data_IF_487963397682
#
_entry.id   IF_487963397682
#
_cell.length_a   1.000
_cell.length_b   1.000
_cell.length_c   1.000
_cell.angle_alpha   90.00
_cell.angle_beta   90.00
_cell.angle_gamma   90.00
#
_symmetry.space_group_name_H-M   'P 1'
#
loop_
_entity.id
_entity.type
_entity.pdbx_description
1 polymer ?
#
# COMPACT_ATOMS: atom_id res chain seq x y z
N UNK A 1 7.77 28.91 6.87
CA UNK A 1 7.14 28.08 5.87
C UNK A 1 8.35 26.70 5.73
N UNK A 2 9.11 27.18 4.73
CA UNK A 2 10.27 26.30 4.25
C UNK A 2 10.82 25.83 5.22
N UNK A 3 11.30 26.66 6.20
CA UNK A 3 12.51 26.05 7.22
C UNK A 3 11.37 24.82 8.39
N UNK A 4 10.59 24.79 8.48
CA UNK A 4 9.12 23.90 9.19
C UNK A 4 9.24 22.57 8.19
N UNK A 5 8.82 22.82 7.12
CA UNK A 5 9.03 21.82 5.67
C UNK A 5 10.22 20.41 5.75
N UNK A 6 11.35 21.42 6.03
CA UNK A 6 12.75 20.94 6.14
C UNK A 6 12.84 19.97 7.48
N UNK A 7 12.44 20.21 8.27
CA UNK A 7 12.60 19.71 9.42
C UNK A 7 11.78 18.57 9.73
N UNK A 8 10.57 18.24 8.99
CA UNK A 8 9.00 17.93 9.25
C UNK A 8 9.72 16.63 8.81
N UNK A 9 10.49 16.76 7.30
CA UNK A 9 10.68 15.81 6.54
C UNK A 9 11.86 15.22 7.46
N UNK A 10 12.95 15.59 7.67
CA UNK A 10 13.78 15.15 8.54
C UNK A 10 13.58 14.00 9.91
N UNK A 11 12.31 14.95 10.32
CA UNK A 11 11.78 13.98 11.86
C UNK A 11 10.86 12.88 11.19
N UNK A 12 10.48 12.60 9.97
CA UNK A 12 9.39 11.68 9.55
C UNK A 12 10.59 10.58 8.72
N UNK A 13 12.06 10.98 8.47
CA UNK A 13 12.77 9.57 8.83
C UNK A 13 14.02 9.25 9.79
N UNK A 14 13.87 10.22 10.55
CA UNK A 14 14.26 10.03 11.90
C UNK A 14 13.71 8.70 12.71
N UNK A 15 14.42 8.01 13.38
CA UNK A 15 14.46 6.53 14.54
C UNK A 15 13.79 6.64 15.27
N UNK A 16 13.73 8.11 16.08
CA UNK A 16 12.50 8.48 17.18
C UNK A 16 11.47 9.65 16.91
N UNK A 17 12.10 10.31 15.47
CA UNK A 17 11.37 11.55 15.75
C UNK A 17 10.01 11.27 14.52
N UNK A 18 9.81 9.85 13.82
CA UNK A 18 8.56 9.59 13.09
C UNK A 18 7.69 8.97 14.62
N UNK A 19 8.00 8.67 15.17
CA UNK A 19 7.01 9.12 16.74
C UNK A 19 6.36 10.05 16.85
N UNK A 20 6.98 11.27 17.30
CA UNK A 20 6.29 12.75 17.24
C UNK A 20 5.57 13.18 16.18
N UNK A 21 6.20 12.59 15.11
CA UNK A 21 4.97 13.16 13.68
C UNK A 21 3.71 12.20 13.89
N UNK A 22 3.86 11.04 13.50
CA UNK A 22 2.62 9.93 13.52
C UNK A 22 1.86 10.43 15.53
N UNK A 23 2.34 10.89 16.14
CA UNK A 23 1.11 11.05 17.22
C UNK A 23 0.84 13.12 17.29
N UNK A 24 1.65 13.65 15.64
CA UNK A 24 0.94 14.93 15.40
C UNK A 24 -0.45 14.56 14.70
N UNK A 25 0.25 13.26 13.49
CA UNK A 25 -0.70 12.95 12.54
C UNK A 25 -2.63 12.39 13.44
N UNK A 26 -1.95 11.90 14.75
CA UNK A 26 -3.24 11.43 14.77
C UNK A 26 -4.16 12.40 16.13
N UNK A 27 -3.35 12.89 16.69
CA UNK A 27 -3.47 13.59 17.83
C UNK A 27 -4.25 15.42 17.87
N UNK A 28 -2.71 15.61 16.67
CA UNK A 28 -2.89 17.25 16.35
C UNK A 28 -3.70 17.35 15.75
N UNK A 29 -3.65 19.20 15.48
CA UNK A 29 -4.75 20.00 15.08
C UNK A 29 -5.06 19.71 13.56
N UNK A 30 -6.18 19.94 12.86
CA UNK A 30 -6.50 19.38 11.39
C UNK A 30 -5.06 20.36 10.74
N UNK A 31 -4.70 21.65 10.95
CA UNK A 31 -4.01 21.82 10.08
C UNK A 31 -2.78 21.77 10.20
N UNK A 32 -2.13 20.89 11.53
CA UNK A 32 -0.90 20.40 11.65
C UNK A 32 -0.83 18.90 10.91
N UNK A 33 -1.97 18.18 11.08
CA UNK A 33 -2.16 16.94 10.23
C UNK A 33 -2.10 17.14 8.88
N UNK A 34 -2.68 18.34 8.39
CA UNK A 34 -2.60 18.67 6.61
C UNK A 34 -1.42 18.90 5.95
N UNK A 35 -0.64 19.84 6.74
CA UNK A 35 0.47 19.99 6.69
C UNK A 35 1.66 18.99 6.31
N UNK A 36 1.40 17.78 7.78
CA UNK A 36 2.11 16.72 7.10
C UNK A 36 1.89 15.66 5.91
N UNK A 37 0.37 15.70 6.31
CA UNK A 37 -0.13 15.17 4.71
C UNK A 37 0.40 15.42 3.44
N UNK A 38 0.37 16.90 3.35
CA UNK A 38 0.99 17.14 1.92
C UNK A 38 2.76 16.66 1.65
N UNK A 39 3.32 17.01 2.79
CA UNK A 39 4.55 16.65 3.20
C UNK A 39 4.73 15.15 2.02
N UNK A 40 4.22 14.46 2.75
CA UNK A 40 4.17 12.96 2.73
C UNK A 40 4.00 12.72 1.08
N UNK A 41 2.40 13.32 0.89
CA UNK A 41 2.19 13.68 -0.52
C UNK A 41 2.99 13.73 -1.31
N UNK A 42 4.05 14.69 -1.32
CA UNK A 42 5.21 15.05 -2.52
C UNK A 42 6.33 14.19 -2.59
N UNK A 43 6.68 12.75 -1.36
CA UNK A 43 7.29 12.19 -1.61
C UNK A 43 6.81 10.67 -1.44
N UNK A 44 5.61 10.31 -1.58
CA UNK A 44 4.77 9.22 -0.89
C UNK A 44 5.58 7.45 -1.07
N UNK A 45 5.98 7.55 -2.81
CA UNK A 45 6.87 6.72 -2.49
C UNK A 45 8.00 6.37 -2.17
N UNK A 46 8.92 7.16 -1.87
CA UNK A 46 10.02 7.32 -1.02
C UNK A 46 9.95 6.62 0.13
N UNK A 47 9.02 7.64 1.20
CA UNK A 47 8.80 7.42 2.30
C UNK A 47 8.02 5.96 2.93
N UNK A 48 6.81 5.11 1.93
CA UNK A 48 6.76 4.36 1.88
C UNK A 48 7.60 2.65 1.62
N UNK A 49 9.15 3.18 1.49
CA UNK A 49 10.04 2.38 1.06
C UNK A 49 10.94 2.35 2.26
N UNK A 50 10.46 3.34 3.13
CA UNK A 50 11.93 3.88 4.15
C UNK A 50 11.40 3.38 5.59
N UNK A 51 12.09 2.57 6.47
CA UNK A 51 11.80 1.98 7.84
C UNK A 51 11.08 3.01 8.54
N UNK A 52 11.35 3.81 8.86
CA UNK A 52 10.72 4.77 9.51
C UNK A 52 9.44 5.33 9.00
N UNK A 53 9.70 6.01 8.18
CA UNK A 53 8.63 7.06 6.69
C UNK A 53 7.48 6.07 7.19
N UNK A 54 7.67 5.01 6.38
CA UNK A 54 6.80 3.76 6.60
C UNK A 54 5.33 4.31 6.78
N UNK A 55 5.55 3.62 8.32
CA UNK A 55 4.73 3.95 9.60
C UNK A 55 4.06 5.40 9.34
N UNK A 56 4.70 6.71 9.04
CA UNK A 56 3.77 7.72 9.36
C UNK A 56 3.33 7.98 7.83
N UNK A 57 3.57 6.95 7.15
CA UNK A 57 2.45 6.93 5.48
C UNK A 57 1.08 6.47 5.73
N UNK A 58 1.42 5.11 6.76
CA UNK A 58 0.15 4.26 7.15
C UNK A 58 -0.83 5.58 8.11
N UNK A 59 0.10 6.21 9.18
CA UNK A 59 -0.88 7.38 9.78
C UNK A 59 -1.59 8.06 9.06
N UNK A 60 -0.52 8.97 8.19
CA UNK A 60 -1.38 9.73 6.95
C UNK A 60 -2.48 8.99 6.25
N UNK A 61 -2.50 7.98 5.73
CA UNK A 61 -3.31 7.10 4.96
C UNK A 61 -4.99 7.08 6.06
N UNK A 62 -4.36 6.94 7.50
CA UNK A 62 -5.54 6.56 8.41
C UNK A 62 -6.06 7.64 8.94
N UNK A 63 -5.52 8.66 8.90
CA UNK A 63 -5.89 9.56 9.85
C UNK A 63 -6.31 11.06 8.82
N UNK A 64 -5.57 11.36 7.34
CA UNK A 64 -6.36 12.20 6.70
C UNK A 64 -7.45 12.30 6.27
N UNK A 65 -7.94 13.37 5.64
CA UNK A 65 -9.54 13.62 5.67
C UNK A 65 -9.67 12.69 4.61
N UNK A 66 -10.98 12.24 4.18
CA UNK A 66 -11.50 11.38 3.28
C UNK A 66 -11.12 11.85 1.74
N UNK A 67 -11.06 13.01 1.21
CA UNK A 67 -10.27 13.65 0.30
C UNK A 67 -9.08 13.14 0.40
N UNK A 68 -7.84 13.54 1.30
CA UNK A 68 -6.55 13.36 1.26
C UNK A 68 -6.04 12.50 1.06
N UNK A 69 -7.27 11.07 1.72
CA UNK A 69 -6.94 9.77 1.61
C UNK A 69 -6.97 9.17 0.27
N UNK A 70 -8.53 9.59 -0.32
CA UNK A 70 -8.54 9.14 -1.77
C UNK A 70 -7.03 10.15 -2.70
N UNK A 71 -6.76 10.84 -2.39
CA UNK A 71 -5.84 11.67 -3.03
C UNK A 71 -4.50 10.51 -2.99
N UNK A 72 -4.41 10.30 -2.02
CA UNK A 72 -2.88 9.42 -1.43
C UNK A 72 -2.94 8.39 -2.46
N UNK A 73 -3.87 7.56 -2.39
CA UNK A 73 -4.32 6.08 -2.73
C UNK A 73 -3.92 6.21 -4.55
N UNK A 74 -5.23 7.32 -4.75
CA UNK A 74 -4.53 7.78 -6.42
C UNK A 74 -3.16 8.20 -6.59
N UNK A 75 -2.42 8.19 -5.64
CA UNK A 75 -1.20 8.48 -5.96
C UNK A 75 -0.83 6.94 -6.53
N UNK A 76 -0.92 6.24 -5.67
CA UNK A 76 -0.17 4.77 -5.65
C UNK A 76 -0.81 4.21 -7.11
N UNK A 77 -2.03 4.08 -7.58
CA UNK A 77 -2.82 3.67 -8.35
C UNK A 77 -2.21 4.68 -9.77
N UNK A 78 -1.72 5.59 -9.74
CA UNK A 78 -1.51 6.28 -10.79
C UNK A 78 -0.15 6.79 -11.30
N UNK A 79 0.47 6.68 -10.27
CA UNK A 79 1.85 7.02 -10.17
C UNK A 79 2.81 5.86 -11.03
N UNK A 80 3.75 6.96 -12.16
CA UNK A 80 5.05 6.25 -12.86
C UNK A 80 5.66 6.14 -11.34
N UNK A 81 5.66 4.15 -11.83
CA UNK A 81 7.46 3.75 -11.16
C UNK A 81 8.22 3.41 -12.63
N UNK A 82 9.64 3.08 -12.20
CA UNK A 82 10.21 2.70 -13.54
C UNK A 82 9.77 2.03 -14.76
N UNK A 83 10.32 2.07 -15.85
CA UNK A 83 9.23 1.24 -17.03
C UNK A 83 9.01 -0.17 -16.50
N UNK A 84 7.82 -0.35 -16.90
CA UNK A 84 6.57 -1.79 -16.73
C UNK A 84 6.62 -2.13 -15.25
N UNK A 85 6.87 -1.29 -14.17
CA UNK A 85 6.40 -1.15 -13.03
C UNK A 85 5.30 -0.18 -12.01
N UNK A 86 4.28 -0.36 -12.11
CA UNK A 86 3.63 0.17 -10.72
C UNK A 86 3.80 0.67 -9.00
N UNK A 87 4.15 1.77 -8.82
CA UNK A 87 4.49 1.70 -7.43
C UNK A 87 3.86 0.45 -6.86
N UNK A 88 3.01 0.51 -6.81
CA UNK A 88 1.92 -0.66 -6.21
C UNK A 88 2.60 -2.13 -6.01
N UNK A 89 3.46 -2.25 -7.61
CA UNK A 89 4.01 -3.96 -7.84
C UNK A 89 5.18 -4.03 -7.13
N UNK A 90 5.90 -2.29 -6.75
CA UNK A 90 7.04 -2.32 -6.43
C UNK A 90 6.87 -2.45 -4.69
N UNK A 91 6.05 -1.84 -4.10
CA UNK A 91 5.70 -1.41 -2.43
C UNK A 91 5.61 -3.07 -2.15
N UNK A 92 4.55 -3.61 -2.87
CA UNK A 92 3.90 -5.33 -2.52
C UNK A 92 5.00 -5.96 -2.38
N UNK A 93 6.56 -5.69 -2.43
CA UNK A 93 7.88 -6.62 -2.76
C UNK A 93 8.43 -6.06 -1.97
N UNK A 94 8.89 -4.84 -1.13
CA UNK A 94 9.54 -3.93 -0.19
C UNK A 94 9.14 -4.49 1.27
N UNK A 95 10.30 -5.08 2.06
CA UNK A 95 10.41 -5.17 3.42
C UNK A 95 9.38 -4.28 4.09
N UNK A 96 9.50 -2.60 3.87
CA UNK A 96 8.41 -1.63 4.45
C UNK A 96 7.18 -1.66 3.49
N UNK A 97 7.42 -1.16 2.40
CA UNK A 97 6.16 -1.11 1.56
C UNK A 97 5.29 -1.89 1.80
N UNK A 98 5.50 -3.24 1.75
CA UNK A 98 4.57 -3.98 1.75
C UNK A 98 3.56 -3.69 3.06
N UNK A 99 3.59 -2.83 3.83
CA UNK A 99 2.80 -3.03 5.04
C UNK A 99 1.73 -1.66 4.63
N UNK A 100 2.12 -0.78 3.87
CA UNK A 100 1.81 0.41 3.44
C UNK A 100 0.46 -0.13 2.37
N UNK A 101 1.18 -1.04 1.56
CA UNK A 101 0.07 -2.05 0.67
C UNK A 101 -0.98 -2.62 1.28
N UNK A 102 -0.67 -3.21 2.20
CA UNK A 102 -1.77 -3.73 3.44
C UNK A 102 -2.95 -3.01 3.78
N UNK A 103 -2.26 -1.82 3.86
CA UNK A 103 -3.37 -0.74 4.65
C UNK A 103 -4.09 0.19 3.78
N UNK A 104 -3.58 0.22 2.64
CA UNK A 104 -4.25 0.76 1.27
C UNK A 104 -5.41 0.18 1.09
N UNK A 105 -5.12 -1.50 1.35
CA UNK A 105 -6.18 -2.35 0.72
C UNK A 105 -7.67 -2.51 1.96
N UNK A 106 -6.84 -2.40 3.01
CA UNK A 106 -7.73 -2.21 4.11
C UNK A 106 -8.75 -0.92 4.51
N UNK A 107 -8.03 0.45 4.02
CA UNK A 107 -8.94 1.71 4.35
C UNK A 107 -9.36 2.04 2.50
N UNK A 108 -9.16 1.28 1.45
CA UNK A 108 -9.62 1.70 0.43
C UNK A 108 -10.92 2.20 0.05
N UNK A 109 -11.72 3.02 -0.66
CA UNK A 109 -13.08 2.90 -1.51
C UNK A 109 -13.41 1.83 -2.09
N UNK A 110 -14.43 1.18 -2.16
CA UNK A 110 -14.68 0.04 -3.06
C UNK A 110 -14.09 0.23 -4.84
N UNK A 111 -13.75 1.58 -5.26
CA UNK A 111 -13.51 1.97 -6.65
C UNK A 111 -12.47 1.72 -7.04
N UNK A 112 -11.58 2.56 -5.79
CA UNK A 112 -10.13 2.21 -5.61
C UNK A 112 -9.53 1.00 -5.22
N UNK A 113 -9.81 0.34 -4.70
CA UNK A 113 -9.78 -1.02 -3.56
C UNK A 113 -10.37 -1.73 -4.79
N UNK A 114 -10.70 -1.68 -5.85
CA UNK A 114 -10.76 -2.47 -7.03
C UNK A 114 -9.87 -2.55 -7.94
N UNK A 115 -9.06 -1.17 -8.43
CA UNK A 115 -8.17 -1.08 -9.07
C UNK A 115 -6.57 -1.65 -8.54
N UNK A 116 -6.56 -1.17 -7.17
CA UNK A 116 -5.66 -1.87 -6.24
C UNK A 116 -5.17 -3.27 -6.42
N UNK A 117 -6.64 -3.63 -6.36
CA UNK A 117 -6.84 -5.28 -6.28
C UNK A 117 -6.27 -5.70 -7.80
N UNK A 118 -6.44 -5.29 -9.02
CA UNK A 118 -6.22 -5.37 -10.33
C UNK A 118 -4.76 -5.26 -10.67
N UNK A 119 -3.98 -4.56 -10.04
CA UNK A 119 -2.80 -4.31 -10.64
C UNK A 119 -1.72 -5.29 -9.29
N UNK A 120 -2.44 -5.74 -8.68
CA UNK A 120 -1.42 -6.47 -7.45
C UNK A 120 -2.12 -8.33 -7.97
N UNK A 121 -2.58 -8.21 -8.73
CA UNK A 121 -3.29 -9.56 -8.90
C UNK A 121 -1.85 -10.04 -10.02
N UNK A 122 -1.70 -9.13 -11.26
CA UNK A 122 -0.19 -9.49 -12.16
C UNK A 122 1.06 -9.99 -11.17
N UNK A 123 0.94 -9.54 -9.99
CA UNK A 123 2.01 -10.15 -8.90
C UNK A 123 2.09 -10.82 -8.37
N UNK A 124 0.71 -11.53 -7.93
CA UNK A 124 0.31 -12.83 -6.90
C UNK A 124 1.73 -13.78 -6.95
N UNK A 125 2.21 -14.30 -8.12
CA UNK A 125 3.06 -15.30 -8.36
C UNK A 125 4.46 -14.66 -7.61
N UNK A 126 4.52 -13.32 -7.74
CA UNK A 126 5.78 -13.24 -7.39
C UNK A 126 5.52 -12.58 -5.35
N UNK A 127 4.22 -12.40 -5.46
CA UNK A 127 4.02 -12.25 -3.92
C UNK A 127 4.21 -13.63 -2.60
N UNK A 128 3.60 -14.29 -3.57
CA UNK A 128 3.65 -15.65 -2.38
C UNK A 128 5.55 -16.37 -2.57
N UNK A 129 6.09 -15.81 -2.95
CA UNK A 129 7.66 -15.91 -2.60
C UNK A 129 8.16 -15.32 -1.57
N UNK A 130 7.09 -14.28 -0.54
CA UNK A 130 7.46 -13.54 0.16
C UNK A 130 6.82 -14.11 1.52
N UNK A 131 7.50 -13.57 2.84
CA UNK A 131 7.22 -14.64 4.00
C UNK A 131 5.50 -14.27 4.28
N UNK A 132 5.66 -12.69 4.31
CA UNK A 132 4.49 -11.77 4.51
C UNK A 132 3.16 -12.02 3.04
N UNK A 133 3.62 -12.93 1.92
CA UNK A 133 2.40 -13.01 0.87
C UNK A 133 1.39 -13.39 1.05
N UNK A 134 1.43 -14.42 2.55
CA UNK A 134 -0.05 -14.54 2.53
C UNK A 134 -0.88 -13.69 3.23
N UNK A 135 -0.72 -12.78 4.28
CA UNK A 135 -1.58 -11.79 4.60
C UNK A 135 -1.93 -10.86 3.76
N UNK A 136 -0.95 -10.83 2.34
CA UNK A 136 -1.78 -9.52 1.23
C UNK A 136 -2.46 -10.14 0.03
N UNK A 137 -2.47 -11.76 -0.25
CA UNK A 137 -3.11 -12.78 -0.52
C UNK A 137 -4.46 -12.79 -0.38
N UNK A 138 -4.51 -12.88 0.81
CA UNK A 138 -6.01 -12.69 1.77
C UNK A 138 -6.97 -11.67 2.15
N UNK A 139 -6.12 -10.27 1.84
CA UNK A 139 -6.87 -9.34 1.33
C UNK A 139 -7.06 -9.09 0.00
N UNK A 140 -6.69 -9.32 -0.87
CA UNK A 140 -7.00 -9.47 -2.58
C UNK A 140 -8.35 -10.60 -2.50
N UNK A 141 -8.45 -11.47 -1.48
CA UNK A 141 -9.59 -12.34 -1.73
C UNK A 141 -11.24 -12.24 -1.54
N UNK A 142 -11.42 -11.18 -0.43
CA UNK A 142 -13.26 -10.81 -0.58
C UNK A 142 -14.05 -10.30 -1.93
N UNK A 143 -12.40 -9.85 -3.09
CA UNK A 143 -13.10 -9.29 -4.66
C UNK A 143 -12.82 -10.59 -5.45
N UNK A 144 -12.14 -11.54 -4.98
CA UNK A 144 -12.04 -12.60 -5.95
C UNK A 144 -12.97 -13.63 -6.25
N UNK A 145 -13.61 -13.70 -7.19
CA UNK A 145 -14.52 -14.70 -7.63
C UNK A 145 -13.52 -16.02 -7.22
N UNK A 146 -13.67 -17.23 -6.86
CA UNK A 146 -12.86 -18.36 -6.25
C UNK A 146 -12.57 -19.26 -7.63
N UNK A 147 -11.90 -19.25 -8.56
CA UNK A 147 -11.64 -19.94 -9.33
C UNK A 147 -10.99 -21.17 -9.04
N UNK A 148 -11.29 -21.67 -8.37
CA UNK A 148 -10.79 -23.42 -8.27
C UNK A 148 -12.08 -24.66 -7.63
N UNK A 149 -12.89 -24.74 -9.04
CA UNK A 149 -13.44 -26.15 -9.12
C UNK A 149 -13.01 -27.05 -10.59
N UNK A 150 -12.15 -26.78 -11.28
CA UNK A 150 -11.87 -27.37 -12.53
C UNK A 150 -10.99 -27.97 -12.75
N UNK A 151 -10.19 -28.47 -12.05
CA UNK A 151 -9.25 -29.60 -12.21
C UNK A 151 -8.99 -30.46 -11.10
N UNK A 152 -10.30 -31.44 -11.75
CA UNK A 152 -10.06 -32.91 -11.28
C UNK A 152 -10.58 -33.77 -12.58
N UNK A 153 -9.49 -34.24 -13.18
CA UNK A 153 -9.56 -35.33 -13.97
C UNK A 153 -11.11 -36.22 -14.58
N UNK A 154 -10.90 -36.27 -15.73
CA UNK A 154 -11.17 -37.26 -16.89
C UNK A 154 -10.91 -36.80 -18.30
N UNK A 155 -10.31 -37.85 -19.18
CA UNK A 155 -10.61 -39.70 -19.01
C UNK A 155 -9.69 -40.60 -19.49
N UNK A 156 -9.49 -41.62 -19.07
CA UNK A 156 -8.85 -42.91 -19.50
C UNK A 156 -9.51 -43.59 -20.09
N UNK A 157 -9.45 -43.57 -20.64
CA UNK A 157 -10.27 -44.69 -21.93
C UNK A 157 -9.31 -46.02 -21.43
N UNK A 158 -9.76 -47.28 -20.77
CA UNK A 158 -9.52 -48.67 -20.93
C UNK A 158 -10.42 -49.21 -21.47
N UNK A 159 -9.70 -49.73 -22.79
CA UNK A 159 -9.95 -50.61 -23.71
C UNK A 159 -9.99 -51.95 -22.79
N UNK A 160 -10.78 -52.69 -22.95
CA UNK A 160 -11.18 -54.08 -22.71
C UNK A 160 -12.13 -54.44 -23.70
N UNK A 161 -12.16 -55.21 -24.92
CA UNK A 161 -11.72 -56.74 -25.25
C UNK A 161 -13.48 -57.57 -24.95
#
# INVERSE_FOLDING_TARGET
>A
MRKIMISVRQLINDQYGNYVIQHVVEHGTEEERMVIVDIARNDIFGLSNHKFASNVVERCLQHGSPEQRKELIDLFINGDGPPNASPLSLLVRDQYGNYVVQRILDIAEPAQRQKVVEILREQVSAIKKYSYGKHIIARLEPGWPRQNSIQRRQPNNGVLS
#
